data_IF_385371223473
#
_entry.id   IF_385371223473
#
_cell.length_a   1.000
_cell.length_b   1.000
_cell.length_c   1.000
_cell.angle_alpha   90.00
_cell.angle_beta   90.00
_cell.angle_gamma   90.00
#
_symmetry.space_group_name_H-M   'P 1'
#
loop_
_entity.id
_entity.type
_entity.pdbx_description
1 polymer ?
#
# COMPACT_ATOMS: atom_id res chain seq x y z
N UNK A 1 -26.65 2.33 3.78
CA UNK A 1 -26.98 2.80 5.23
C UNK A 1 -26.08 3.81 6.19
N UNK A 2 -27.05 4.54 6.85
CA UNK A 2 -26.04 5.29 7.88
C UNK A 2 -25.46 4.35 8.47
N UNK A 3 -25.32 2.79 8.36
CA UNK A 3 -24.47 2.04 9.13
C UNK A 3 -23.48 2.28 8.25
N UNK A 4 -23.52 2.32 6.86
CA UNK A 4 -22.20 1.80 5.35
C UNK A 4 -21.26 3.27 6.04
N UNK A 5 -21.83 3.91 5.78
CA UNK A 5 -20.89 5.44 5.96
C UNK A 5 -20.16 5.58 7.13
N UNK A 6 -21.05 4.90 8.37
CA UNK A 6 -19.95 4.80 9.84
C UNK A 6 -18.81 3.66 9.45
N UNK A 7 -19.38 2.60 8.87
CA UNK A 7 -18.01 1.90 8.89
C UNK A 7 -17.18 2.18 8.10
N UNK A 8 -17.25 2.88 6.55
CA UNK A 8 -16.21 4.04 5.92
C UNK A 8 -15.33 4.99 6.39
N UNK A 9 -16.05 5.32 7.49
CA UNK A 9 -15.23 6.70 8.53
C UNK A 9 -14.10 5.63 9.20
N UNK A 10 -13.79 4.42 9.43
CA UNK A 10 -12.62 3.67 10.58
C UNK A 10 -12.20 2.91 9.14
N UNK A 11 -12.42 2.96 7.99
CA UNK A 11 -11.80 2.63 6.46
C UNK A 11 -10.73 3.92 6.07
N UNK A 12 -9.05 3.77 6.25
CA UNK A 12 -8.19 4.61 5.02
C UNK A 12 -8.43 4.01 4.28
N UNK A 13 -9.65 4.48 2.97
CA UNK A 13 -9.76 4.43 1.84
C UNK A 13 -8.83 5.33 1.22
N UNK A 14 -8.26 4.70 -0.03
CA UNK A 14 -6.90 5.98 -0.83
C UNK A 14 -8.49 6.23 -2.02
N UNK A 15 -8.88 7.17 -1.68
CA UNK A 15 -10.01 7.98 -2.97
C UNK A 15 -9.30 9.12 -2.78
N UNK A 16 -8.46 8.88 -4.52
CA UNK A 16 -8.46 10.27 -5.27
C UNK A 16 -9.12 11.18 -5.92
N UNK A 17 -9.98 12.23 -5.02
CA UNK A 17 -11.28 12.73 -5.38
C UNK A 17 -10.76 13.91 -4.36
N UNK A 18 -10.58 15.31 -4.76
CA UNK A 18 -10.50 16.43 -4.21
C UNK A 18 -9.39 16.60 -2.82
N UNK A 19 -8.18 16.27 -3.08
CA UNK A 19 -6.93 15.66 -2.34
C UNK A 19 -6.01 16.45 -1.49
N UNK A 20 -6.91 17.63 -0.15
CA UNK A 20 -6.26 17.60 0.82
C UNK A 20 -6.54 17.38 2.37
N UNK A 21 -7.29 16.99 2.58
CA UNK A 21 -7.76 17.14 4.54
C UNK A 21 -7.86 15.19 4.68
N UNK A 22 -8.33 14.70 3.42
CA UNK A 22 -8.16 13.11 4.64
C UNK A 22 -7.16 12.25 4.49
N UNK A 23 -5.96 12.59 3.53
CA UNK A 23 -4.66 12.01 3.43
C UNK A 23 -4.03 12.21 4.16
N UNK A 24 -3.56 13.66 4.52
CA UNK A 24 -2.75 14.00 5.41
C UNK A 24 -2.72 13.81 6.61
N UNK A 25 -4.38 13.78 7.12
CA UNK A 25 -4.35 13.66 8.31
C UNK A 25 -4.04 12.67 8.80
N UNK A 26 -4.50 11.03 8.22
CA UNK A 26 -4.15 10.05 8.77
C UNK A 26 -3.35 9.26 8.30
N UNK A 27 -1.91 10.17 7.52
CA UNK A 27 -0.99 9.77 7.56
C UNK A 27 0.01 10.69 8.62
N UNK A 28 -0.11 11.78 8.77
CA UNK A 28 0.18 11.98 10.22
C UNK A 28 -0.04 11.27 11.33
N UNK A 29 -1.12 10.63 11.75
CA UNK A 29 -1.50 9.86 13.16
C UNK A 29 -0.62 8.78 12.59
N UNK A 30 -0.14 8.13 12.05
CA UNK A 30 -0.02 6.77 11.53
C UNK A 30 1.74 7.18 11.53
N UNK A 31 2.41 8.06 10.82
CA UNK A 31 3.50 8.00 11.13
C UNK A 31 4.33 8.66 12.26
N UNK A 32 3.18 9.42 12.98
CA UNK A 32 3.33 9.75 14.74
C UNK A 32 3.45 7.86 15.36
N UNK A 33 2.90 7.17 15.17
CA UNK A 33 3.58 5.69 15.32
C UNK A 33 4.15 5.24 14.98
N UNK A 34 4.86 5.52 14.00
CA UNK A 34 6.17 4.93 12.80
C UNK A 34 5.42 3.91 12.30
N UNK A 35 3.84 3.73 11.68
CA UNK A 35 3.85 2.90 10.49
C UNK A 35 3.76 3.87 9.19
N UNK A 36 3.99 3.14 8.52
CA UNK A 36 4.12 3.54 6.90
C UNK A 36 3.44 2.55 6.38
N UNK A 37 2.58 3.50 5.54
CA UNK A 37 1.38 3.06 4.65
C UNK A 37 1.47 4.14 3.08
N UNK A 38 1.97 3.18 2.31
CA UNK A 38 2.29 4.33 1.11
C UNK A 38 2.49 3.46 -0.39
N UNK A 39 2.35 4.11 -1.70
CA UNK A 39 2.97 3.29 -2.48
C UNK A 39 4.36 2.90 -2.40
N UNK A 40 4.83 1.33 -2.87
CA UNK A 40 5.74 0.74 -3.06
C UNK A 40 6.74 1.74 -3.92
N UNK A 41 6.53 2.48 -4.72
CA UNK A 41 7.47 3.39 -5.08
C UNK A 41 7.87 4.39 -4.31
N UNK A 42 7.27 4.79 -3.69
CA UNK A 42 7.62 5.85 -2.45
C UNK A 42 8.59 5.28 -1.30
N UNK A 43 7.79 3.89 -0.99
CA UNK A 43 8.89 3.01 0.04
C UNK A 43 10.06 3.05 -0.41
N UNK A 44 10.37 2.40 -1.63
CA UNK A 44 11.60 2.64 -2.21
C UNK A 44 12.86 3.60 -2.11
N UNK A 45 12.18 4.80 -2.20
CA UNK A 45 12.69 5.64 -2.11
C UNK A 45 13.14 6.47 -0.98
N UNK A 46 11.91 5.91 0.20
CA UNK A 46 12.37 6.81 1.25
C UNK A 46 12.41 5.83 2.15
N UNK A 47 12.24 4.69 2.21
CA UNK A 47 12.64 3.42 2.85
C UNK A 47 13.47 2.37 2.44
N UNK A 48 14.46 3.02 1.25
CA UNK A 48 14.97 1.53 1.01
C UNK A 48 15.37 0.07 1.64
N UNK A 49 16.20 0.87 2.87
CA UNK A 49 16.36 -0.63 3.59
C UNK A 49 15.02 -1.47 3.98
N UNK A 50 14.30 -1.12 4.72
CA UNK A 50 13.07 -1.66 4.55
C UNK A 50 12.49 -2.56 3.21
N UNK A 51 12.36 -1.72 2.34
CA UNK A 51 11.68 -2.62 0.92
C UNK A 51 12.76 -3.84 1.28
N UNK A 52 14.12 -3.68 0.93
CA UNK A 52 15.10 -4.11 0.13
C UNK A 52 15.44 -5.65 1.26
N UNK A 53 15.43 -5.43 2.53
CA UNK A 53 15.16 -6.20 3.62
C UNK A 53 13.97 -7.18 3.54
N UNK A 54 12.65 -6.96 2.80
CA UNK A 54 11.86 -8.07 2.87
C UNK A 54 10.92 -8.35 1.43
N UNK A 55 11.76 -7.27 0.42
CA UNK A 55 11.25 -7.59 -1.01
C UNK A 55 12.24 -9.16 -1.23
N UNK A 56 10.92 -9.71 -1.89
CA UNK A 56 11.39 -11.38 -2.58
C UNK A 56 11.22 -12.34 -1.17
N UNK A 57 11.45 -12.07 0.00
CA UNK A 57 11.57 -12.73 1.17
C UNK A 57 10.43 -14.53 1.23
N UNK A 58 9.11 -13.58 1.09
CA UNK A 58 8.17 -14.65 0.78
C UNK A 58 7.90 -15.40 -0.60
N UNK A 59 7.91 -14.23 -1.59
CA UNK A 59 7.67 -14.52 -3.06
C UNK A 59 8.96 -13.89 -3.86
N UNK A 60 10.08 -14.75 -4.17
CA UNK A 60 11.53 -14.91 -4.63
C UNK A 60 11.02 -14.78 -6.01
N UNK A 61 11.88 -14.14 -6.45
CA UNK A 61 11.82 -13.96 -8.32
C UNK A 61 11.96 -15.13 -9.31
N UNK A 62 12.31 -16.43 -8.17
CA UNK A 62 12.28 -17.63 -9.08
C UNK A 62 11.31 -18.30 -8.57
N UNK A 63 10.33 -17.95 -8.07
CA UNK A 63 9.01 -18.91 -7.31
C UNK A 63 7.78 -19.60 -8.37
N UNK A 64 8.06 -18.71 -9.46
CA UNK A 64 6.86 -18.85 -10.68
C UNK A 64 7.19 -18.25 -11.75
N UNK A 65 6.56 -18.35 -12.79
CA UNK A 65 7.02 -17.73 -14.32
C UNK A 65 6.51 -15.85 -14.10
N UNK A 66 4.99 -16.25 -13.47
CA UNK A 66 4.80 -14.58 -13.02
C UNK A 66 5.49 -13.69 -12.49
N UNK A 67 5.51 -14.65 -11.08
CA UNK A 67 6.48 -13.51 -10.15
C UNK A 67 7.90 -13.29 -10.63
N UNK A 68 8.57 -14.37 -11.55
CA UNK A 68 9.91 -13.65 -12.26
C UNK A 68 9.36 -12.76 -12.82
N UNK A 69 8.08 -12.34 -14.11
CA UNK A 69 7.52 -11.53 -14.84
C UNK A 69 7.79 -10.35 -13.67
N UNK A 70 6.34 -10.24 -12.95
CA UNK A 70 5.77 -9.21 -11.83
C UNK A 70 7.41 -8.41 -11.28
N UNK A 71 8.49 -9.71 -10.82
CA UNK A 71 9.34 -8.90 -10.42
C UNK A 71 10.21 -8.29 -11.28
N UNK A 72 10.19 -8.27 -12.17
CA UNK A 72 10.71 -7.16 -13.41
C UNK A 72 9.78 -6.58 -13.40
N UNK A 73 9.02 -6.00 -13.66
CA UNK A 73 8.10 -5.27 -14.82
C UNK A 73 7.01 -4.71 -13.61
N UNK A 74 7.25 -4.80 -12.43
CA UNK A 74 6.31 -4.28 -11.24
C UNK A 74 6.47 -2.59 -11.40
N UNK A 75 5.05 -1.61 -11.38
CA UNK A 75 5.64 -0.47 -12.08
C UNK A 75 4.43 0.24 -10.64
N UNK A 76 3.77 -0.26 -9.96
CA UNK A 76 2.89 0.13 -8.87
C UNK A 76 2.73 -0.86 -7.47
N UNK A 77 1.65 -0.48 -6.74
CA UNK A 77 1.80 -1.30 -5.64
C UNK A 77 1.78 -0.69 -4.30
N UNK A 78 1.33 -1.39 -2.75
CA UNK A 78 1.64 -0.81 -1.77
C UNK A 78 2.36 -1.38 -1.18
N UNK A 79 3.28 -0.53 0.04
CA UNK A 79 4.20 -0.55 1.24
C UNK A 79 3.19 -0.59 2.55
N UNK A 80 3.13 -1.51 3.02
CA UNK A 80 2.76 -1.24 4.59
C UNK A 80 3.74 -1.45 5.42
N UNK A 81 4.63 -1.21 6.39
CA UNK A 81 5.03 -1.49 7.65
C UNK A 81 4.47 -0.93 9.07
N UNK A 82 4.03 -2.24 9.74
CA UNK A 82 3.67 -2.25 11.05
C UNK A 82 4.95 -2.29 12.35
N UNK A 83 5.49 -1.08 13.19
CA UNK A 83 7.07 -1.03 13.93
C UNK A 83 6.60 -2.78 15.37
N UNK A 84 7.08 -3.06 15.43
CA UNK A 84 7.07 -4.31 16.23
C UNK A 84 6.35 -3.68 17.51
N UNK A 85 5.67 -4.55 18.20
CA UNK A 85 4.82 -3.54 19.51
C UNK A 85 3.61 -2.52 19.36
N UNK A 86 3.34 -2.10 18.00
CA UNK A 86 2.25 -1.33 17.82
C UNK A 86 1.11 -1.67 16.73
N UNK A 87 0.04 -0.98 17.80
CA UNK A 87 -1.17 -1.60 17.21
C UNK A 87 -1.69 -0.49 15.89
N UNK A 88 -2.10 -0.81 15.08
CA UNK A 88 -2.49 0.26 13.97
C UNK A 88 -4.24 0.91 14.58
N UNK A 89 -3.76 2.10 14.22
CA UNK A 89 -5.09 2.54 15.48
C UNK A 89 -6.74 2.45 14.40
N UNK A 90 -6.75 1.69 12.96
CA UNK A 90 -7.51 2.02 11.83
C UNK A 90 -7.30 0.50 11.01
N UNK A 91 -8.71 0.30 10.28
CA UNK A 91 -7.96 -0.14 9.10
C UNK A 91 -7.57 0.65 7.61
N UNK A 92 -6.69 -0.38 7.23
CA UNK A 92 -5.69 0.47 5.96
C UNK A 92 -6.47 -0.25 4.87
N UNK A 93 -6.89 0.43 3.64
CA UNK A 93 -7.42 -0.03 2.55
C UNK A 93 -7.03 0.82 1.44
N UNK A 94 -6.24 -0.16 0.43
CA UNK A 94 -5.85 0.71 -1.24
C UNK A 94 -6.83 -0.03 -1.66
N UNK A 95 -7.50 0.84 -2.70
CA UNK A 95 -7.99 0.37 -4.05
C UNK A 95 -7.89 1.04 -5.46
N UNK A 96 -7.64 -0.39 -5.80
CA UNK A 96 -6.78 -0.18 -7.36
C UNK A 96 -7.98 0.24 -8.30
N UNK A 97 -7.77 0.85 -8.69
CA UNK A 97 -8.72 0.99 -10.30
C UNK A 97 -8.81 1.23 -11.34
N UNK A 98 -8.83 0.02 -12.07
CA UNK A 98 -8.82 -0.12 -13.56
C UNK A 98 -9.59 0.07 -14.30
N UNK A 99 -9.38 1.33 -14.91
CA UNK A 99 -10.54 1.69 -16.45
C UNK A 99 -10.18 1.39 -17.48
N UNK A 100 -9.39 0.18 -18.48
CA UNK A 100 -8.93 0.48 -19.94
C UNK A 100 -8.92 -1.05 -20.30
N UNK A 101 -9.75 -1.27 -20.79
CA UNK A 101 -9.20 -2.95 -21.46
C UNK A 101 -8.23 -3.05 -22.20
N UNK A 102 -7.41 -4.37 -21.71
CA UNK A 102 -5.99 -4.72 -22.41
C UNK A 102 -5.27 -4.15 -21.71
N UNK A 103 -5.30 -3.65 -20.95
CA UNK A 103 -3.74 -3.24 -19.80
C UNK A 103 -3.80 -4.12 -19.03
N UNK A 104 -2.22 -4.40 -18.79
CA UNK A 104 -1.84 -5.53 -18.02
C UNK A 104 -1.21 -4.74 -16.78
N UNK A 105 -1.84 -4.69 -15.10
CA UNK A 105 -1.54 -4.17 -14.39
C UNK A 105 -0.48 -4.69 -13.41
N UNK A 106 0.63 -4.75 -13.38
CA UNK A 106 1.89 -5.61 -12.77
C UNK A 106 1.67 -4.88 -10.83
N UNK A 107 0.79 -5.23 -9.98
CA UNK A 107 1.49 -4.52 -8.69
C UNK A 107 2.10 -5.41 -7.81
N UNK A 108 2.84 -4.94 -6.89
CA UNK A 108 3.84 -5.59 -5.97
C UNK A 108 3.46 -5.42 -4.46
N UNK A 109 2.42 -5.60 -3.71
CA UNK A 109 2.20 -5.83 -2.10
C UNK A 109 3.16 -5.81 -1.17
N UNK A 110 4.06 -5.39 -0.38
CA UNK A 110 4.59 -5.88 0.71
C UNK A 110 4.48 -4.95 2.05
#
# INVERSE_FOLDING_TARGET
SVDEQKKLQNVAVEIVVDSVSVATTFKKTLNEKGIIFCPISEAIKEHPELVKKYMGSVVPKTDNFYAALNSAVFTDGSFCYIPKGVTCPMELSTYFRINEGGTGQFERTL
#
